data_IF_876175506107
#
_entry.id   IF_876175506107
#
_cell.length_a   1.000
_cell.length_b   1.000
_cell.length_c   1.000
_cell.angle_alpha   90.00
_cell.angle_beta   90.00
_cell.angle_gamma   90.00
#
_symmetry.space_group_name_H-M   'P 1'
#
loop_
_entity.id
_entity.type
_entity.pdbx_description
1 polymer ?
#
# COMPACT_ATOMS: atom_id res chain seq x y z
N UNK A 1 4.13 10.23 -20.39
CA UNK A 1 5.49 9.82 -18.91
C UNK A 1 4.93 9.83 -18.04
N UNK A 2 4.17 8.75 -17.33
CA UNK A 2 3.70 9.14 -15.70
C UNK A 2 5.16 8.57 -14.81
N UNK A 3 6.23 9.66 -14.90
CA UNK A 3 7.25 9.35 -13.53
C UNK A 3 6.25 8.80 -12.44
N UNK A 4 7.10 8.58 -11.46
CA UNK A 4 6.55 7.71 -10.06
C UNK A 4 5.19 7.57 -9.88
N UNK A 5 4.66 6.88 -10.77
CA UNK A 5 3.56 6.08 -10.43
C UNK A 5 4.08 4.53 -11.08
N UNK A 6 3.44 3.75 -9.89
CA UNK A 6 3.89 1.94 -9.78
C UNK A 6 2.62 1.76 -10.40
N UNK A 7 2.77 0.91 -11.01
CA UNK A 7 1.52 -0.04 -12.04
C UNK A 7 1.36 -1.59 -11.33
N UNK A 8 0.41 -1.31 -10.46
CA UNK A 8 -0.02 -2.58 -9.88
C UNK A 8 -0.27 -4.05 -10.98
N UNK A 9 -0.30 -4.70 -10.31
CA UNK A 9 -1.27 -6.36 -11.42
C UNK A 9 -2.29 -6.01 -12.23
N UNK A 10 -3.20 -5.41 -11.21
CA UNK A 10 -4.39 -4.97 -11.65
C UNK A 10 -4.77 -3.84 -12.35
N UNK A 11 -3.92 -3.27 -13.24
CA UNK A 11 -3.88 -1.93 -14.09
C UNK A 11 -4.05 -0.97 -13.24
N UNK A 12 -3.86 -0.75 -11.73
CA UNK A 12 -4.18 0.23 -11.30
C UNK A 12 -2.66 1.32 -10.69
N UNK A 13 -2.59 2.51 -10.85
CA UNK A 13 -1.40 3.45 -10.70
C UNK A 13 -1.49 4.05 -9.43
N UNK A 14 -0.40 3.60 -8.66
CA UNK A 14 -0.31 4.13 -7.31
C UNK A 14 1.19 4.67 -7.24
N UNK A 15 0.73 5.70 -6.24
CA UNK A 15 2.73 6.48 -6.47
C UNK A 15 3.68 5.46 -5.54
N UNK A 16 4.74 5.87 -6.25
CA UNK A 16 6.38 4.29 -6.15
C UNK A 16 6.48 4.02 -4.86
N UNK A 17 6.35 5.14 -4.15
CA UNK A 17 7.07 5.53 -2.79
C UNK A 17 5.91 4.79 -2.01
N UNK A 18 5.04 5.26 -1.84
CA UNK A 18 3.70 4.69 -1.22
C UNK A 18 3.84 2.41 -1.59
N UNK A 19 3.77 2.64 -2.54
CA UNK A 19 3.94 1.00 -3.01
C UNK A 19 5.68 0.73 -2.71
N UNK A 20 6.58 1.34 -2.46
CA UNK A 20 7.70 0.87 -1.56
C UNK A 20 7.67 0.73 -0.24
N UNK A 21 7.18 1.77 0.43
CA UNK A 21 6.52 1.43 1.96
C UNK A 21 6.11 0.29 2.43
N UNK A 22 5.06 0.03 1.51
CA UNK A 22 3.74 -0.90 1.85
C UNK A 22 4.56 -2.20 1.95
N UNK A 23 6.02 -2.45 0.69
CA UNK A 23 6.74 -3.65 0.24
C UNK A 23 7.41 -4.01 1.79
N UNK A 24 8.45 -2.81 2.27
CA UNK A 24 8.69 -2.77 3.30
C UNK A 24 7.87 -3.01 4.68
N UNK A 25 6.81 -2.50 4.88
CA UNK A 25 5.72 -2.78 5.96
C UNK A 25 5.56 -4.42 5.75
N UNK A 26 4.91 -5.20 5.02
CA UNK A 26 4.95 -6.19 4.63
C UNK A 26 5.51 -7.33 4.84
N UNK A 27 7.07 -6.78 4.78
CA UNK A 27 8.20 -7.75 4.84
C UNK A 27 8.78 -7.77 6.26
N UNK A 28 8.81 -6.52 7.18
CA UNK A 28 9.06 -6.58 8.78
C UNK A 28 7.97 -7.21 9.19
N UNK A 29 6.51 -6.61 9.23
CA UNK A 29 5.19 -7.23 9.72
C UNK A 29 4.25 -7.68 8.99
N UNK A 30 4.39 -9.19 8.21
CA UNK A 30 3.57 -9.51 7.39
C UNK A 30 2.03 -9.55 8.20
N UNK A 31 1.81 -9.57 9.10
CA UNK A 31 0.50 -8.89 9.86
C UNK A 31 0.05 -7.62 10.21
N UNK A 32 0.94 -6.61 9.36
CA UNK A 32 0.87 -5.13 10.11
C UNK A 32 -0.26 -5.10 9.18
N UNK A 33 -0.87 -5.50 8.20
CA UNK A 33 -2.33 -4.79 7.62
C UNK A 33 -3.20 -6.47 7.31
N UNK A 34 -3.10 -7.20 8.61
CA UNK A 34 -4.16 -8.46 8.31
C UNK A 34 -4.96 -8.27 9.48
N UNK A 35 -4.70 -7.68 10.42
CA UNK A 35 -6.04 -7.14 11.31
C UNK A 35 -5.70 -5.25 10.08
N UNK A 36 -7.34 -5.40 9.77
CA UNK A 36 -7.26 -3.76 8.91
C UNK A 36 -7.70 -3.00 9.97
N UNK A 37 -7.49 -1.86 9.54
CA UNK A 37 -7.20 -0.78 10.24
C UNK A 37 -8.52 -0.61 10.73
N UNK A 38 -9.57 -1.30 11.99
CA UNK A 38 -9.96 -0.59 12.78
C UNK A 38 -9.99 0.94 13.14
N UNK A 39 -9.83 1.57 12.81
CA UNK A 39 -10.23 2.80 13.05
C UNK A 39 -10.64 4.11 11.89
N UNK A 40 -11.43 3.63 11.24
CA UNK A 40 -12.20 4.71 10.17
C UNK A 40 -13.47 3.96 10.54
N UNK A 41 -14.09 4.05 11.30
CA UNK A 41 -15.88 4.01 11.28
C UNK A 41 -16.13 5.41 11.95
N UNK A 42 -17.43 6.19 11.06
CA UNK A 42 -17.40 7.41 11.18
C UNK A 42 -18.18 7.85 12.34
N UNK A 43 -17.99 8.93 12.33
CA UNK A 43 -18.71 10.17 13.43
C UNK A 43 -18.83 11.42 12.56
#
# INVERSE_FOLDING_TARGET
>A
MERGLFRSNKGMFINADVNGAYQLVKKVSPDAFANGVEGVAPC
#
